data_IF_654617162621
#
_entry.id   IF_654617162621
#
_cell.length_a   1.000
_cell.length_b   1.000
_cell.length_c   1.000
_cell.angle_alpha   90.00
_cell.angle_beta   90.00
_cell.angle_gamma   90.00
#
_symmetry.space_group_name_H-M   'P 1'
#
loop_
_entity.id
_entity.type
_entity.pdbx_description
1 polymer ?
#
# COMPACT_ATOMS: atom_id res chain seq x y z
N UNK A 1 -11.49 18.45 -31.09
CA UNK A 1 -11.30 18.17 -30.23
C UNK A 1 -9.65 18.13 -29.90
N UNK A 2 -8.87 18.51 -28.73
CA UNK A 2 -7.36 19.13 -29.31
C UNK A 2 -6.84 18.13 -28.30
N UNK A 3 -6.04 17.02 -28.68
CA UNK A 3 -5.69 15.78 -28.00
C UNK A 3 -4.26 16.31 -27.14
N UNK A 4 -3.76 17.00 -26.62
CA UNK A 4 -2.61 18.14 -25.94
C UNK A 4 -3.56 18.32 -24.64
N UNK A 5 -4.87 18.56 -24.76
CA UNK A 5 -5.66 18.97 -23.86
C UNK A 5 -6.32 17.67 -23.17
N UNK A 6 -6.83 16.67 -23.47
CA UNK A 6 -7.04 15.42 -23.55
C UNK A 6 -5.38 14.63 -22.34
N UNK A 7 -4.70 14.74 -23.32
CA UNK A 7 -3.66 13.81 -22.42
C UNK A 7 -2.87 14.22 -21.59
N UNK A 8 -3.01 15.96 -20.86
CA UNK A 8 -2.62 16.74 -19.88
C UNK A 8 -4.09 16.72 -18.75
N UNK A 9 -5.60 16.54 -19.01
CA UNK A 9 -6.43 16.26 -18.01
C UNK A 9 -6.28 15.01 -17.70
N UNK A 10 -5.88 13.67 -18.22
CA UNK A 10 -5.65 12.50 -18.26
C UNK A 10 -4.50 12.24 -17.38
N UNK A 11 -3.75 12.99 -17.24
CA UNK A 11 -2.08 13.15 -16.66
C UNK A 11 -2.23 13.67 -14.87
N UNK A 12 -3.03 15.02 -14.92
CA UNK A 12 -3.69 15.31 -13.76
C UNK A 12 -4.42 14.29 -13.08
N UNK A 13 -5.83 13.40 -13.67
CA UNK A 13 -6.77 12.44 -13.02
C UNK A 13 -5.72 11.35 -12.34
N UNK A 14 -4.44 10.77 -13.40
CA UNK A 14 -4.14 9.82 -13.18
C UNK A 14 -3.25 10.61 -11.50
N UNK A 15 -2.35 11.75 -11.60
CA UNK A 15 -2.10 11.99 -10.22
C UNK A 15 -2.37 12.45 -9.26
N UNK A 16 -4.00 13.40 -8.90
CA UNK A 16 -4.93 13.30 -7.80
C UNK A 16 -5.24 11.86 -7.59
N UNK A 17 -5.23 10.76 -8.26
CA UNK A 17 -5.66 9.49 -7.87
C UNK A 17 -4.41 8.60 -7.21
N UNK A 18 -3.02 9.03 -7.60
CA UNK A 18 -1.88 8.49 -6.84
C UNK A 18 -1.90 9.49 -5.96
N UNK A 19 -1.99 10.47 -5.62
CA UNK A 19 -1.91 11.32 -4.45
C UNK A 19 -2.75 10.91 -3.32
N UNK A 20 -3.87 9.94 -3.72
CA UNK A 20 -4.94 9.04 -2.81
C UNK A 20 -4.46 8.50 -2.36
N UNK A 21 -3.98 7.35 -3.03
CA UNK A 21 -3.21 6.10 -2.73
C UNK A 21 -2.33 5.96 -2.05
N UNK A 22 -1.18 7.05 -1.95
CA UNK A 22 -0.63 7.60 -0.91
C UNK A 22 -0.97 7.52 0.37
N UNK A 23 -2.66 8.34 0.42
CA UNK A 23 -2.95 8.83 1.90
C UNK A 23 -3.78 7.33 2.42
N UNK A 24 -3.86 6.62 1.38
CA UNK A 24 -4.65 5.44 1.20
C UNK A 24 -3.02 4.55 2.25
N UNK A 25 -2.37 4.15 1.49
CA UNK A 25 -0.99 3.61 1.94
C UNK A 25 -0.77 3.74 3.57
N UNK A 26 -0.42 5.32 3.92
CA UNK A 26 -0.02 5.35 5.03
C UNK A 26 -0.55 5.48 6.68
N UNK A 27 -2.41 5.61 5.92
CA UNK A 27 -3.30 5.07 6.23
C UNK A 27 -3.06 3.50 7.07
N UNK A 28 -3.14 2.79 5.89
CA UNK A 28 -2.76 1.14 6.11
C UNK A 28 -1.71 1.08 6.88
N UNK A 29 -0.20 1.65 6.59
CA UNK A 29 0.59 1.50 7.44
C UNK A 29 0.59 1.95 8.96
N UNK A 30 -0.29 2.79 9.34
CA UNK A 30 -0.69 3.10 10.90
C UNK A 30 -1.46 2.28 11.26
N UNK A 31 -2.35 1.74 10.71
CA UNK A 31 -2.85 0.70 11.39
C UNK A 31 -2.62 -0.36 11.91
N UNK A 32 -1.55 -0.90 10.94
CA UNK A 32 -0.68 -2.16 10.70
C UNK A 32 0.30 -1.71 11.89
N UNK A 33 1.03 -1.09 11.73
CA UNK A 33 1.91 -0.34 13.29
C UNK A 33 1.00 -0.24 14.38
N UNK A 34 -0.30 0.11 14.75
CA UNK A 34 -0.75 0.13 15.27
C UNK A 34 -1.05 -0.89 15.90
N UNK A 35 -1.74 -2.11 14.96
CA UNK A 35 -2.06 -3.29 15.25
C UNK A 35 -1.47 -4.10 15.87
N UNK A 36 0.76 -3.98 15.19
CA UNK A 36 1.98 -4.94 15.72
C UNK A 36 2.12 -4.29 16.75
N UNK A 37 2.05 -3.40 17.15
CA UNK A 37 2.29 -2.33 18.53
C UNK A 37 0.99 -3.00 19.52
N UNK A 38 -0.22 -3.31 19.59
CA UNK A 38 -1.01 -3.68 20.83
C UNK A 38 -0.58 -5.09 21.15
N UNK A 39 -1.42 -4.22 22.53
CA UNK A 39 -0.94 -5.43 23.90
C UNK A 39 -1.42 -6.90 23.46
N UNK A 40 -2.40 -6.84 22.00
CA UNK A 40 -3.09 -8.03 22.10
C UNK A 40 -3.19 -8.08 20.60
N UNK A 41 -3.45 -9.66 20.11
CA UNK A 41 -3.86 -9.35 18.73
C UNK A 41 -5.75 -8.57 18.65
N UNK A 42 -5.22 -7.50 17.80
CA UNK A 42 -7.05 -6.78 17.89
C UNK A 42 -7.44 -7.11 16.61
N UNK A 43 -8.50 -8.51 16.41
CA UNK A 43 -9.09 -8.98 15.45
C UNK A 43 -9.79 -7.91 14.56
N UNK A 44 -10.45 -6.81 15.28
CA UNK A 44 -11.04 -6.07 14.35
C UNK A 44 -10.85 -5.20 13.57
N UNK A 45 -9.47 -4.56 13.76
CA UNK A 45 -8.55 -3.94 13.85
C UNK A 45 -7.31 -4.66 12.37
N UNK A 46 -7.47 -5.51 12.60
CA UNK A 46 -6.75 -7.07 11.72
C UNK A 46 -7.60 -7.00 10.45
N UNK A 47 -9.18 -7.51 10.48
CA UNK A 47 -10.43 -7.24 9.58
C UNK A 47 -10.52 -5.58 8.95
N UNK A 48 -10.05 -4.73 9.42
CA UNK A 48 -10.37 -3.13 8.66
C UNK A 48 -8.57 -3.23 7.84
N UNK A 49 -7.39 -3.82 8.40
CA UNK A 49 -6.33 -3.55 7.67
C UNK A 49 -6.61 -4.51 6.28
N UNK A 50 -7.43 -5.71 6.46
CA UNK A 50 -7.51 -6.37 5.19
C UNK A 50 -8.49 -6.03 4.49
N UNK A 51 -9.10 -5.41 4.79
CA UNK A 51 -10.58 -4.90 3.88
C UNK A 51 -9.87 -3.66 3.21
N UNK A 52 -8.86 -2.72 3.81
CA UNK A 52 -8.10 -1.79 3.10
C UNK A 52 -7.15 -2.11 2.00
N UNK A 53 -6.39 -3.47 2.44
CA UNK A 53 -5.42 -3.86 1.74
C UNK A 53 -6.20 -4.24 0.35
N UNK A 54 -7.15 -4.61 0.46
CA UNK A 54 -8.19 -5.40 -0.79
C UNK A 54 -9.03 -4.22 -1.22
N UNK A 55 -9.10 -3.08 -0.92
CA UNK A 55 -9.64 -1.96 -1.82
C UNK A 55 -8.55 -1.48 -2.28
N UNK A 56 -7.21 -1.48 -1.72
CA UNK A 56 -6.09 -0.55 -2.46
C UNK A 56 -5.63 -1.51 -3.34
N UNK A 57 -5.87 -2.92 -4.04
CA UNK A 57 -5.56 -3.73 -4.79
C UNK A 57 -6.42 -3.45 -5.69
N UNK A 58 -7.22 -3.73 -5.53
CA UNK A 58 -8.71 -3.37 -6.53
C UNK A 58 -8.38 -2.04 -7.41
N UNK A 59 -7.87 -0.77 -6.61
CA UNK A 59 -7.86 0.24 -7.53
C UNK A 59 -6.49 0.55 -8.19
N UNK A 60 -5.66 -0.37 -7.83
CA UNK A 60 -3.95 -0.24 -8.33
C UNK A 60 -4.63 -1.07 -9.57
N UNK A 61 -4.77 -2.34 -9.56
CA UNK A 61 -5.45 -3.07 -11.00
C UNK A 61 -6.00 -2.55 -11.78
N UNK A 62 -7.57 -2.04 -11.71
CA UNK A 62 -8.46 -0.96 -12.56
C UNK A 62 -8.16 -0.14 -13.22
N UNK A 63 -7.25 1.02 -12.13
CA UNK A 63 -6.47 1.92 -12.32
C UNK A 63 -5.37 1.59 -13.14
N UNK A 64 -4.62 0.30 -13.47
CA UNK A 64 -3.26 -0.11 -14.46
C UNK A 64 -2.13 1.03 -13.79
N UNK A 65 -2.16 1.37 -12.18
CA UNK A 65 -1.01 1.68 -11.69
C UNK A 65 0.47 0.64 -11.16
N UNK A 66 0.44 -0.10 -11.82
CA UNK A 66 0.87 -1.53 -11.25
C UNK A 66 0.97 -2.47 -12.43
N UNK A 67 2.28 -2.74 -13.12
CA UNK A 67 2.65 -3.58 -14.00
C UNK A 67 2.69 -4.81 -13.55
N UNK A 68 2.24 -5.83 -14.40
CA UNK A 68 1.99 -7.09 -13.75
C UNK A 68 3.66 -7.85 -13.17
N UNK A 69 4.75 -7.32 -13.58
CA UNK A 69 6.13 -7.49 -13.21
C UNK A 69 6.30 -6.78 -11.83
N UNK A 70 5.35 -5.84 -11.67
CA UNK A 70 5.70 -4.76 -10.37
C UNK A 70 4.81 -4.89 -9.53
N UNK A 71 3.56 -6.58 -10.15
CA UNK A 71 2.80 -6.58 -8.70
C UNK A 71 3.64 -7.72 -7.35
N UNK A 72 4.46 -8.01 -7.60
CA UNK A 72 5.59 -8.61 -6.90
C UNK A 72 5.63 -7.09 -5.17
N UNK A 73 5.40 -5.90 -5.56
CA UNK A 73 6.20 -4.77 -4.91
C UNK A 73 4.58 -5.07 -4.07
N UNK A 74 3.27 -4.85 -4.31
CA UNK A 74 2.20 -4.93 -3.67
C UNK A 74 1.70 -6.46 -2.75
N UNK A 75 2.26 -7.24 -3.51
CA UNK A 75 2.37 -8.99 -2.74
C UNK A 75 3.69 -8.55 -1.44
N UNK A 76 4.72 -7.99 -1.27
CA UNK A 76 5.58 -7.75 -0.63
C UNK A 76 5.03 -7.15 0.38
N UNK A 77 4.47 -5.86 0.35
CA UNK A 77 3.42 -5.03 1.38
C UNK A 77 2.82 -5.55 2.00
N UNK A 78 1.96 -6.34 1.04
CA UNK A 78 0.79 -6.91 2.13
C UNK A 78 1.34 -8.12 3.05
N UNK A 79 1.97 -9.00 2.22
CA UNK A 79 2.88 -9.58 3.20
C UNK A 79 4.06 -9.28 4.28
N UNK A 80 4.76 -8.40 4.05
CA UNK A 80 4.98 -7.25 5.59
C UNK A 80 4.43 -7.26 6.72
N UNK A 81 2.83 -6.46 6.57
CA UNK A 81 2.03 -6.43 7.51
C UNK A 81 1.36 -7.94 7.92
N UNK A 82 1.15 -9.03 7.09
CA UNK A 82 -0.01 -10.51 7.29
C UNK A 82 0.90 -11.09 7.76
N UNK A 83 2.24 -11.36 7.82
CA UNK A 83 3.09 -12.58 7.98
C UNK A 83 3.64 -12.59 9.56
N UNK A 84 3.38 -13.86 9.96
CA UNK A 84 3.86 -14.81 11.30
C UNK A 84 3.12 -13.97 12.60
N UNK A 85 2.74 -12.32 12.50
CA UNK A 85 2.52 -11.92 13.68
C UNK A 85 1.13 -11.15 13.63
N UNK A 86 0.64 -11.83 12.81
CA UNK A 86 -1.19 -11.48 12.25
C UNK A 86 -2.47 -12.21 12.39
N UNK A 87 -2.67 -12.18 13.22
CA UNK A 87 -4.47 -13.15 13.27
C UNK A 87 -3.72 -14.69 13.91
N UNK A 88 -2.26 -14.37 14.36
CA UNK A 88 -1.58 -15.54 15.22
C UNK A 88 -2.16 -16.09 16.64
N UNK A 89 -2.14 -16.93 17.01
CA UNK A 89 -2.24 -17.58 18.35
C UNK A 89 -0.95 -17.06 18.79
N UNK A 90 -0.04 -17.06 18.36
CA UNK A 90 1.73 -16.56 18.08
C UNK A 90 1.72 -14.89 18.49
N UNK A 91 0.84 -14.00 18.86
CA UNK A 91 1.02 -12.95 18.40
C UNK A 91 1.95 -12.32 19.79
N UNK A 92 2.79 -11.25 19.03
CA UNK A 92 3.85 -10.77 20.16
C UNK A 92 4.13 -9.45 19.68
N UNK A 93 3.47 -8.39 20.59
CA UNK A 93 3.68 -6.64 20.53
C UNK A 93 4.91 -6.90 20.16
N UNK A 94 5.12 -6.09 19.25
CA UNK A 94 6.34 -4.91 18.47
C UNK A 94 6.84 -4.17 19.11
N UNK A 95 8.41 -4.14 19.91
CA UNK A 95 8.82 -2.36 19.80
C UNK A 95 8.97 -1.84 18.64
N UNK A 96 9.09 -0.33 18.95
CA UNK A 96 9.29 0.73 18.21
C UNK A 96 10.21 0.58 16.65
N UNK A 97 11.47 -0.13 17.19
CA UNK A 97 12.54 -0.70 16.58
C UNK A 97 12.22 -2.09 15.76
N UNK A 98 11.01 -2.42 16.14
CA UNK A 98 11.47 -3.59 15.67
C UNK A 98 11.47 -4.39 13.83
N UNK A 99 12.54 -5.33 13.75
CA UNK A 99 12.40 -5.39 12.03
C UNK A 99 11.25 -5.49 11.02
N UNK A 100 10.15 -6.03 11.71
CA UNK A 100 8.97 -6.23 11.38
C UNK A 100 8.64 -4.79 11.26
N UNK A 101 8.32 -3.84 11.91
CA UNK A 101 7.80 -2.29 11.49
C UNK A 101 9.00 -1.63 10.48
N UNK A 102 10.22 -1.98 10.21
CA UNK A 102 11.34 -1.72 9.64
C UNK A 102 10.48 -1.83 8.06
N UNK A 103 10.45 -3.67 8.09
CA UNK A 103 10.05 -3.91 6.83
C UNK A 103 8.71 -3.37 6.26
N UNK A 104 7.64 -2.84 7.17
CA UNK A 104 6.30 -2.66 6.43
C UNK A 104 6.63 -1.11 6.14
N UNK A 105 7.37 -0.26 6.79
CA UNK A 105 7.96 1.01 6.32
C UNK A 105 8.68 0.63 4.51
N UNK A 106 9.50 0.13 4.79
CA UNK A 106 10.12 -0.17 3.60
C UNK A 106 9.86 -1.03 2.31
N UNK A 107 8.58 -1.87 2.60
CA UNK A 107 7.82 -2.29 1.73
C UNK A 107 7.28 -1.10 1.06
N UNK A 108 5.76 -0.36 1.90
CA UNK A 108 5.47 0.74 1.49
C UNK A 108 6.14 1.39 0.72
N UNK A 109 7.34 1.98 0.69
CA UNK A 109 8.38 2.73 0.24
C UNK A 109 8.68 2.66 -1.39
N UNK A 110 8.59 1.16 -1.10
CA UNK A 110 8.69 0.25 -2.47
C UNK A 110 7.99 0.62 -3.20
N UNK A 111 6.30 0.25 -2.70
CA UNK A 111 5.94 0.00 -3.67
C UNK A 111 5.02 1.75 -4.26
N UNK A 112 5.13 2.65 -3.31
CA UNK A 112 5.11 3.56 -4.00
C UNK A 112 6.14 4.53 -4.75
N UNK A 113 7.28 3.93 -4.67
CA UNK A 113 8.12 4.22 -5.78
C UNK A 113 7.96 3.63 -6.90
N UNK A 114 7.30 1.93 -7.14
CA UNK A 114 7.03 1.82 -8.50
C UNK A 114 6.06 2.01 -9.16
N UNK A 115 4.90 2.66 -8.10
CA UNK A 115 3.50 3.71 -8.88
C UNK A 115 4.23 4.96 -9.46
N UNK A 116 4.75 4.95 -8.62
CA UNK A 116 5.51 6.80 -9.44
C UNK A 116 6.53 6.30 -10.47
N UNK A 117 7.11 5.87 -10.56
CA UNK A 117 7.92 5.20 -11.87
C UNK A 117 6.99 4.70 -13.15
N UNK A 118 6.23 3.96 -12.77
CA UNK A 118 5.21 3.39 -13.67
C UNK A 118 4.40 4.73 -13.96
N UNK A 119 3.95 5.79 -13.62
CA UNK A 119 3.19 7.06 -13.65
C UNK A 119 4.19 7.92 -14.79
N UNK A 120 5.39 7.74 -14.18
CA UNK A 120 6.16 8.78 -14.95
C UNK A 120 7.07 8.25 -16.53
N UNK A 121 7.13 6.96 -16.66
CA UNK A 121 6.76 6.12 -17.98
C UNK A 121 5.81 6.36 -18.24
N UNK A 122 4.66 6.21 -18.03
CA UNK A 122 2.97 6.33 -19.11
C UNK A 122 2.74 7.64 -19.14
N UNK A 123 3.32 8.88 -18.90
CA UNK A 123 3.09 10.37 -19.21
C UNK A 123 3.89 10.89 -19.39
N UNK A 124 5.06 10.41 -19.86
CA UNK A 124 6.81 10.94 -20.55
C UNK A 124 6.36 12.10 -21.98
#
# INVERSE_FOLDING_TARGET
MDWRTNKRELRKEKRALIDKIHLDLNAIEQKAVAYHQSTHSNEQLGKEIKVLLNRLISVLNREKLISQDDFSSFSNFRKAITLNNFDSSAFVCQPDNSELLDRIYAAKDQLIHNIETKFNTDFR
#
